data_IF_093190407275
#
_entry.id   IF_093190407275
#
_cell.length_a   1.000
_cell.length_b   1.000
_cell.length_c   1.000
_cell.angle_alpha   90.00
_cell.angle_beta   90.00
_cell.angle_gamma   90.00
#
_symmetry.space_group_name_H-M   'P 1'
#
loop_
_entity.id
_entity.type
_entity.pdbx_description
1 polymer ?
#
# COMPACT_ATOMS: atom_id res chain seq x y z
N UNK A 1 15.53 -3.55 -4.47
CA UNK A 1 14.66 -3.41 -3.47
C UNK A 1 13.52 -1.84 -3.76
N UNK A 2 14.15 -0.76 -3.97
CA UNK A 2 13.04 0.31 -4.22
C UNK A 2 12.13 -0.07 -5.12
N UNK A 3 12.40 -0.65 -6.74
CA UNK A 3 11.28 -0.54 -7.18
C UNK A 3 10.05 -1.97 -6.57
N UNK A 4 10.31 -2.79 -6.08
CA UNK A 4 9.97 -3.97 -5.55
C UNK A 4 9.27 -3.39 -4.57
N UNK A 5 9.82 -2.60 -3.50
CA UNK A 5 8.43 -2.26 -2.44
C UNK A 5 7.76 -0.78 -2.96
N UNK A 6 8.22 -0.29 -4.31
CA UNK A 6 7.13 1.01 -4.75
C UNK A 6 5.79 0.45 -5.54
N UNK A 7 5.89 -0.64 -6.26
CA UNK A 7 5.02 -2.13 -6.75
C UNK A 7 4.19 -2.59 -5.39
N UNK A 8 4.66 -2.42 -4.55
CA UNK A 8 3.93 -3.21 -2.85
C UNK A 8 3.15 -2.24 -2.47
N UNK A 9 3.52 -0.92 -2.58
CA UNK A 9 3.24 0.29 -1.56
C UNK A 9 1.60 0.55 -3.04
N UNK A 10 2.39 0.52 -4.13
CA UNK A 10 1.23 1.03 -5.18
C UNK A 10 -0.05 0.09 -5.07
N UNK A 11 -0.17 -1.58 -4.90
CA UNK A 11 -1.17 -2.39 -4.32
C UNK A 11 -1.68 -2.13 -3.38
N UNK A 12 -0.89 -1.69 -2.04
CA UNK A 12 -1.59 -1.23 -0.67
C UNK A 12 -2.29 -0.03 -0.83
N UNK A 13 -1.90 1.30 -1.88
CA UNK A 13 -2.73 2.34 -1.76
C UNK A 13 -2.09 3.05 -0.86
N UNK A 14 -0.77 2.72 -0.34
CA UNK A 14 0.56 3.59 0.33
C UNK A 14 0.83 4.80 -0.11
N UNK A 15 0.96 5.89 0.13
CA UNK A 15 1.48 7.41 0.05
C UNK A 15 2.91 7.14 -0.35
N UNK A 16 3.14 7.38 -1.36
CA UNK A 16 3.18 8.38 -2.34
C UNK A 16 2.37 7.74 -3.39
N UNK A 17 1.81 6.55 -3.01
CA UNK A 17 1.12 6.03 -4.71
C UNK A 17 -0.04 5.04 -4.38
N UNK A 18 -0.68 6.07 -3.51
CA UNK A 18 -2.43 6.00 -3.29
C UNK A 18 -3.53 6.86 -4.30
N UNK A 19 -2.75 7.55 -5.37
CA UNK A 19 -3.47 8.74 -5.72
C UNK A 19 -4.47 8.09 -6.38
N UNK A 20 -4.57 6.60 -6.81
CA UNK A 20 -5.74 5.82 -7.87
C UNK A 20 -6.86 5.84 -7.02
N UNK A 21 -6.68 5.22 -5.77
CA UNK A 21 -7.51 5.22 -4.60
C UNK A 21 -9.05 5.79 -4.63
N UNK A 22 -8.78 7.33 -4.09
CA UNK A 22 -10.20 7.83 -4.64
C UNK A 22 -11.24 7.59 -5.88
N UNK A 23 -10.00 8.16 -6.80
CA UNK A 23 -10.66 7.85 -8.41
C UNK A 23 -11.93 6.89 -8.60
N UNK A 24 -10.72 5.43 -8.17
CA UNK A 24 -10.88 4.26 -8.45
C UNK A 24 -12.35 4.08 -7.46
N UNK A 25 -12.17 4.37 -6.07
CA UNK A 25 -13.28 3.58 -5.15
C UNK A 25 -14.67 4.50 -5.66
N UNK A 26 -14.59 5.93 -6.21
CA UNK A 26 -16.02 6.57 -6.87
C UNK A 26 -16.41 6.26 -7.70
N UNK A 27 -15.44 5.40 -8.74
CA UNK A 27 -15.70 5.24 -10.36
C UNK A 27 -16.25 4.26 -10.63
N UNK A 28 -16.29 3.24 -9.67
CA UNK A 28 -16.39 1.93 -9.54
C UNK A 28 -17.56 1.53 -9.05
N UNK A 29 -18.86 0.56 -9.68
CA UNK A 29 -19.92 -0.02 -8.64
C UNK A 29 -19.28 -0.50 -7.38
N UNK A 30 -20.41 0.05 -6.69
CA UNK A 30 -20.41 -0.19 -4.70
C UNK A 30 -19.84 -1.55 -4.67
N UNK A 31 -20.26 -2.80 -5.28
CA UNK A 31 -19.93 -4.36 -5.40
C UNK A 31 -18.28 -4.63 -5.81
N UNK A 32 -17.87 -3.89 -6.54
CA UNK A 32 -16.55 -3.95 -7.04
C UNK A 32 -15.66 -2.87 -6.32
N UNK A 33 -15.85 -1.91 -5.85
CA UNK A 33 -15.37 -1.07 -4.54
C UNK A 33 -14.94 -1.63 -3.12
N UNK A 34 -16.08 -2.75 -2.82
CA UNK A 34 -15.82 -3.21 -1.49
C UNK A 34 -15.29 -4.54 -2.12
N UNK A 35 -15.11 -5.20 -3.20
CA UNK A 35 -14.29 -6.22 -3.22
C UNK A 35 -12.90 -5.55 -3.62
N UNK A 36 -12.28 -4.75 -4.43
CA UNK A 36 -11.02 -4.27 -4.04
C UNK A 36 -10.79 -3.34 -3.09
N UNK A 37 -11.51 -3.07 -2.30
CA UNK A 37 -11.18 -3.08 -1.15
C UNK A 37 -10.48 -3.34 -0.12
N UNK A 38 -11.04 -4.84 -0.06
CA UNK A 38 -10.37 -5.52 0.72
C UNK A 38 -9.89 -7.21 0.49
N UNK A 39 -10.13 -7.84 -0.41
CA UNK A 39 -9.34 -9.01 -1.21
C UNK A 39 -8.25 -8.95 -1.37
N UNK A 40 -8.04 -7.59 -2.55
CA UNK A 40 -6.51 -7.76 -3.38
C UNK A 40 -5.52 -7.48 -2.02
N UNK A 41 -5.99 -6.35 -0.92
CA UNK A 41 -5.15 -5.53 -0.54
C UNK A 41 -4.67 -6.73 0.26
N UNK A 42 -5.65 -7.60 1.48
CA UNK A 42 -5.07 -8.24 1.96
C UNK A 42 -4.17 -9.24 1.38
N UNK A 43 -4.19 -9.86 0.57
CA UNK A 43 -3.52 -10.97 -0.83
C UNK A 43 -2.33 -9.72 -1.26
N UNK A 44 -2.16 -8.89 -1.21
CA UNK A 44 -0.96 -8.19 -1.60
C UNK A 44 -0.34 -7.56 0.26
N UNK A 45 -0.91 -7.40 1.10
CA UNK A 45 0.05 -7.44 2.26
C UNK A 45 0.80 -9.07 2.40
N UNK A 46 0.19 -10.00 2.06
CA UNK A 46 0.22 -11.38 2.56
C UNK A 46 1.54 -11.49 1.72
N UNK A 47 1.83 -11.33 0.07
CA UNK A 47 2.91 -11.10 -1.03
C UNK A 47 3.85 -10.12 0.03
N UNK A 48 3.38 -9.23 0.58
CA UNK A 48 4.26 -8.31 1.28
C UNK A 48 5.13 -8.97 2.32
N UNK A 49 4.64 -9.68 3.37
CA UNK A 49 4.90 -10.11 4.13
C UNK A 49 6.38 -11.33 3.64
N UNK A 50 5.57 -12.07 2.74
CA UNK A 50 6.65 -13.64 1.71
C UNK A 50 7.52 -12.83 0.90
N UNK A 51 7.24 -11.92 0.49
CA UNK A 51 8.92 -11.60 -0.16
C UNK A 51 9.87 -10.74 0.50
N UNK A 52 9.22 -9.70 1.38
CA UNK A 52 10.03 -9.00 2.45
C UNK A 52 10.98 -9.73 3.43
N UNK A 53 10.28 -10.52 4.09
CA UNK A 53 10.43 -11.01 5.29
C UNK A 53 11.19 -12.44 5.09
N UNK A 54 10.71 -13.41 3.98
CA UNK A 54 11.14 -14.29 3.42
C UNK A 54 11.89 -14.76 2.85
N UNK A 55 11.83 -13.66 1.73
CA UNK A 55 12.51 -13.77 0.45
C UNK A 55 13.73 -12.32 0.50
N UNK A 56 13.90 -11.78 0.86
CA UNK A 56 14.78 -10.32 1.01
C UNK A 56 15.39 -9.81 2.80
N UNK A 57 15.42 -11.17 3.62
CA UNK A 57 15.51 -10.91 5.27
C UNK A 57 16.97 -9.72 5.24
N UNK A 58 17.45 -10.15 4.39
CA UNK A 58 19.41 -9.73 4.33
C UNK A 58 19.50 -8.07 3.87
N UNK A 59 18.02 -7.45 3.12
CA UNK A 59 18.17 -6.04 2.90
C UNK A 59 16.75 -5.96 3.84
N UNK A 60 16.69 -5.90 4.73
CA UNK A 60 15.97 -5.51 6.20
C UNK A 60 15.92 -3.91 6.29
N UNK A 61 16.98 -3.43 6.41
CA UNK A 61 17.59 -2.35 6.72
C UNK A 61 17.14 -0.97 5.92
N UNK A 62 17.44 -1.74 4.69
CA UNK A 62 16.67 -0.62 3.64
C UNK A 62 15.14 -0.68 3.78
N UNK A 63 14.85 -1.70 3.39
CA UNK A 63 13.09 -1.87 3.38
C UNK A 63 12.24 -1.72 4.47
N UNK A 64 12.83 -1.69 5.80
CA UNK A 64 11.99 -1.12 7.11
C UNK A 64 12.09 0.24 7.01
N UNK A 65 13.30 0.63 6.90
CA UNK A 65 13.61 2.49 6.68
C UNK A 65 12.59 2.93 5.28
N UNK A 66 12.18 2.25 4.03
CA UNK A 66 11.40 2.49 3.25
C UNK A 66 9.95 2.28 3.85
N UNK A 67 9.22 1.29 4.32
CA UNK A 67 8.23 1.10 4.88
C UNK A 67 8.13 2.11 6.36
N UNK A 68 8.69 2.42 6.94
CA UNK A 68 8.60 3.71 8.34
C UNK A 68 8.27 4.95 7.49
N UNK A 69 8.80 5.15 6.36
CA UNK A 69 8.15 6.49 5.65
C UNK A 69 6.77 6.60 5.04
N UNK A 70 6.69 5.51 4.19
CA UNK A 70 5.58 5.21 3.55
C UNK A 70 4.25 5.02 4.69
N UNK A 71 4.53 4.69 5.69
CA UNK A 71 3.30 4.45 7.08
C UNK A 71 3.37 5.81 7.40
N UNK A 72 4.19 6.81 7.84
CA UNK A 72 4.16 7.87 8.17
C UNK A 72 3.03 9.02 6.86
N UNK A 73 3.71 8.75 6.12
CA UNK A 73 3.38 9.80 5.35
C UNK A 73 1.67 9.27 4.73
N UNK A 74 1.24 7.88 4.68
CA UNK A 74 -0.23 7.39 4.29
C UNK A 74 -0.69 7.62 5.49
N UNK A 75 -0.67 7.66 7.22
CA UNK A 75 -1.46 8.07 8.33
C UNK A 75 -1.67 9.74 8.08
N UNK A 76 -0.36 10.43 7.38
CA UNK A 76 -0.36 11.65 7.39
C UNK A 76 -1.83 11.87 6.49
N UNK A 77 -1.51 11.78 5.40
CA UNK A 77 -1.97 11.75 4.08
C UNK A 77 -3.55 11.66 4.36
N UNK A 78 -4.00 10.48 4.59
CA UNK A 78 -5.13 9.73 4.69
C UNK A 78 -5.82 10.05 5.60
N UNK A 79 -5.58 10.45 6.86
CA UNK A 79 -6.16 11.00 7.55
C UNK A 79 -7.09 12.51 7.80
N UNK A 80 -5.84 13.24 6.94
CA UNK A 80 -6.28 14.77 6.21
C UNK A 80 -6.96 14.81 5.76
N UNK A 81 -6.72 14.26 4.59
CA UNK A 81 -7.68 14.31 3.28
C UNK A 81 -8.91 13.70 3.40
N UNK A 82 -9.25 12.58 4.64
CA UNK A 82 -10.69 11.72 5.15
C UNK A 82 -11.37 13.24 5.75
N UNK A 83 -11.17 13.97 6.31
CA UNK A 83 -11.58 15.00 6.70
C UNK A 83 -11.92 16.21 5.96
N UNK A 84 -11.00 16.49 5.08
CA UNK A 84 -11.31 17.75 4.18
C UNK A 84 -12.55 17.42 3.21
#
# INVERSE_FOLDING_TARGET
VVFVVDGLAFKLGAAPFHMWVPDVYQGAPTAVTLLIGAAPKLAAFAITVRLLVEGMIGLAVDWQQMLVVLAVMSLLIGNLAAIA
#
